data_IF_335227600484
#
_entry.id   IF_335227600484
#
_cell.length_a   1.000
_cell.length_b   1.000
_cell.length_c   1.000
_cell.angle_alpha   90.00
_cell.angle_beta   90.00
_cell.angle_gamma   90.00
#
_symmetry.space_group_name_H-M   'P 1'
#
loop_
_entity.id
_entity.type
_entity.pdbx_description
1 polymer ?
#
# COMPACT_ATOMS: atom_id res chain seq x y z
N UNK A 1 -31.59 -4.31 18.38
CA UNK A 1 -30.82 -5.73 18.77
C UNK A 1 -30.07 -6.50 17.51
N UNK A 2 -29.19 -6.00 17.05
CA UNK A 2 -28.29 -6.80 15.89
C UNK A 2 -28.26 -8.44 16.66
N UNK A 3 -28.58 -9.32 15.71
CA UNK A 3 -27.96 -10.63 16.12
C UNK A 3 -26.63 -10.92 15.93
N UNK A 4 -26.10 -11.07 16.74
CA UNK A 4 -24.85 -11.81 17.11
C UNK A 4 -24.89 -13.33 16.32
N UNK A 5 -24.38 -13.04 14.84
CA UNK A 5 -24.28 -14.23 13.79
C UNK A 5 -23.57 -15.55 14.21
N UNK A 6 -23.67 -16.87 14.08
CA UNK A 6 -23.31 -18.05 14.10
C UNK A 6 -21.90 -18.14 14.29
N UNK A 7 -20.92 -17.62 13.75
CA UNK A 7 -19.68 -18.29 13.74
C UNK A 7 -19.28 -17.81 14.88
N UNK A 8 -19.49 -17.40 16.38
CA UNK A 8 -18.58 -17.20 17.46
C UNK A 8 -18.62 -18.27 18.33
N UNK A 9 -18.78 -19.27 18.31
CA UNK A 9 -18.59 -19.91 19.16
C UNK A 9 -17.60 -21.38 18.48
N UNK A 10 -17.14 -21.27 17.06
CA UNK A 10 -16.47 -22.57 16.65
C UNK A 10 -15.39 -22.44 15.86
N UNK A 11 -14.27 -20.86 16.66
CA UNK A 11 -13.11 -21.03 15.89
C UNK A 11 -12.31 -21.56 17.09
N UNK A 12 -11.62 -22.25 16.65
CA UNK A 12 -10.57 -22.69 17.07
C UNK A 12 -9.11 -22.48 16.94
N UNK A 13 -8.05 -21.98 17.65
CA UNK A 13 -6.90 -21.35 16.96
C UNK A 13 -5.49 -22.10 17.35
N UNK A 14 -4.72 -22.68 17.24
CA UNK A 14 -3.28 -22.97 17.87
C UNK A 14 -2.34 -21.68 18.21
N UNK A 15 -2.89 -20.53 17.77
CA UNK A 15 -1.69 -18.93 18.15
C UNK A 15 -2.30 -18.81 19.51
N UNK A 16 -0.98 -17.45 20.09
CA UNK A 16 -0.80 -17.50 21.52
C UNK A 16 -2.57 -16.99 22.07
N UNK A 17 -3.25 -16.39 21.11
CA UNK A 17 -4.84 -16.09 21.68
C UNK A 17 -5.80 -17.34 21.06
N UNK A 18 -6.80 -16.70 21.38
CA UNK A 18 -8.32 -16.75 20.87
C UNK A 18 -9.15 -15.82 20.88
N UNK A 19 -9.94 -16.21 19.85
CA UNK A 19 -11.04 -15.25 19.80
C UNK A 19 -11.90 -15.19 21.24
N UNK A 20 -11.72 -14.25 21.72
CA UNK A 20 -13.00 -13.89 22.99
C UNK A 20 -14.27 -13.07 22.52
N UNK A 21 -14.24 -12.20 21.69
CA UNK A 21 -15.52 -11.13 21.37
C UNK A 21 -15.14 -10.49 19.89
N UNK A 22 -16.41 -10.25 19.03
CA UNK A 22 -15.97 -9.74 17.76
C UNK A 22 -17.63 -9.03 17.30
N UNK A 23 -17.59 -7.93 17.65
CA UNK A 23 -18.24 -6.91 17.40
C UNK A 23 -18.15 -6.18 15.15
N UNK A 24 -18.92 -6.55 14.88
CA UNK A 24 -18.46 -5.71 13.42
C UNK A 24 -18.25 -4.34 13.25
N UNK A 25 -17.53 -3.51 12.55
CA UNK A 25 -17.39 -2.42 12.69
C UNK A 25 -16.84 -1.68 13.98
N UNK A 26 -16.79 -2.13 15.40
CA UNK A 26 -16.22 -2.04 16.76
C UNK A 26 -15.15 -2.25 17.33
N UNK A 27 -15.32 -3.47 17.18
CA UNK A 27 -14.26 -4.42 17.99
C UNK A 27 -13.81 -6.20 17.87
N UNK A 28 -12.20 -6.22 17.40
CA UNK A 28 -11.90 -7.91 17.76
C UNK A 28 -11.40 -7.81 19.29
N UNK A 29 -11.59 -8.71 19.54
CA UNK A 29 -11.03 -9.11 21.12
C UNK A 29 -10.36 -9.91 21.10
N UNK A 30 -9.22 -10.05 21.47
CA UNK A 30 -8.98 -11.47 21.55
C UNK A 30 -8.17 -11.73 23.24
N UNK A 31 -8.21 -12.81 23.46
CA UNK A 31 -7.81 -13.03 25.22
C UNK A 31 -6.58 -14.61 24.59
N UNK A 32 -5.66 -14.68 25.38
CA UNK A 32 -4.19 -15.39 25.62
C UNK A 32 -4.86 -16.90 25.45
N UNK A 33 -4.35 -17.82 25.31
CA UNK A 33 -5.01 -19.12 24.47
C UNK A 33 -3.63 -19.99 25.64
N UNK A 34 -4.15 -20.67 26.85
CA UNK A 34 -3.47 -21.52 27.71
C UNK A 34 -2.90 -22.93 26.80
N UNK A 35 -3.60 -23.06 25.50
CA UNK A 35 -2.84 -24.34 24.58
C UNK A 35 -2.01 -23.80 24.06
N UNK A 36 -1.59 -22.77 24.05
CA UNK A 36 -0.37 -22.70 22.87
C UNK A 36 1.10 -23.10 23.19
N UNK A 37 1.36 -23.78 22.51
CA UNK A 37 2.80 -24.03 23.17
C UNK A 37 3.38 -23.47 23.29
N UNK A 38 4.14 -22.46 23.63
CA UNK A 38 4.79 -21.38 24.10
C UNK A 38 3.85 -20.20 24.74
N UNK A 39 3.02 -20.72 25.32
CA UNK A 39 2.18 -20.05 26.35
C UNK A 39 2.93 -19.13 27.46
N UNK A 40 3.88 -20.11 28.30
CA UNK A 40 4.79 -19.70 29.49
C UNK A 40 5.44 -18.41 28.91
N UNK A 41 5.70 -17.97 27.47
CA UNK A 41 6.38 -16.56 27.56
C UNK A 41 5.40 -15.89 26.87
N UNK A 42 3.75 -15.50 26.80
CA UNK A 42 3.16 -14.99 26.38
C UNK A 42 2.77 -13.96 27.65
N UNK A 43 2.81 -12.44 27.54
CA UNK A 43 2.28 -11.76 28.42
C UNK A 43 1.24 -10.88 28.74
N UNK A 44 0.93 -10.59 27.57
CA UNK A 44 -0.32 -9.75 27.54
C UNK A 44 -1.34 -10.66 27.57
N UNK A 45 -2.43 -10.32 28.66
CA UNK A 45 -3.57 -11.33 28.46
C UNK A 45 -4.43 -11.11 27.60
N UNK A 46 -4.78 -10.08 26.81
CA UNK A 46 -5.94 -9.32 26.14
C UNK A 46 -5.32 -8.39 25.11
N UNK A 47 -5.75 -8.45 24.01
CA UNK A 47 -5.84 -7.67 22.78
C UNK A 47 -6.96 -7.27 22.74
N UNK A 48 -7.29 -6.04 22.31
CA UNK A 48 -8.08 -5.22 21.52
C UNK A 48 -8.01 -4.99 19.80
N UNK A 49 -8.89 -5.28 19.15
CA UNK A 49 -8.28 -4.36 17.53
C UNK A 49 -9.26 -3.22 17.06
N UNK A 50 -9.19 -2.42 16.76
CA UNK A 50 -10.14 -1.09 16.46
C UNK A 50 -10.73 -1.42 15.37
N UNK A 51 -11.50 -1.15 14.40
CA UNK A 51 -11.72 -0.58 13.15
C UNK A 51 -11.88 0.74 12.33
N UNK A 52 -10.55 1.01 12.87
CA UNK A 52 -10.84 2.76 12.99
C UNK A 52 -10.10 3.14 11.80
N UNK A 53 -10.93 3.83 10.70
CA UNK A 53 -10.36 4.11 9.38
C UNK A 53 -9.93 5.32 9.17
N UNK A 54 -10.52 6.52 10.63
CA UNK A 54 -9.98 7.37 10.39
C UNK A 54 -8.56 7.98 11.02
N UNK A 55 -7.77 8.17 10.40
CA UNK A 55 -6.13 8.37 11.08
C UNK A 55 -6.00 9.17 11.81
N UNK A 56 -6.93 10.40 11.64
CA UNK A 56 -7.11 11.70 13.08
C UNK A 56 -7.38 10.92 14.05
N UNK A 57 -8.46 10.34 13.96
CA UNK A 57 -9.37 9.59 15.00
C UNK A 57 -8.61 8.65 15.64
N UNK A 58 -7.61 8.05 15.22
CA UNK A 58 -7.34 6.86 15.82
C UNK A 58 -5.67 7.58 16.60
N UNK A 59 -5.28 8.78 15.81
CA UNK A 59 -4.22 9.54 16.89
C UNK A 59 -5.09 10.35 17.94
N UNK A 60 -6.17 10.51 17.71
CA UNK A 60 -6.59 11.33 19.15
C UNK A 60 -7.44 10.23 20.09
N UNK A 61 -7.57 8.97 19.34
CA UNK A 61 -8.08 8.29 21.16
C UNK A 61 -6.67 7.47 21.69
N UNK A 62 -5.48 7.55 21.02
CA UNK A 62 -3.92 7.28 20.99
C UNK A 62 -3.75 8.49 22.04
N UNK A 63 -4.33 9.46 21.85
CA UNK A 63 -3.39 10.74 22.70
C UNK A 63 -4.43 10.84 23.93
N UNK A 64 -5.70 10.54 24.23
CA UNK A 64 -6.64 10.09 25.54
C UNK A 64 -5.75 8.95 25.86
N UNK A 65 -5.57 8.22 25.50
CA UNK A 65 -5.01 7.05 26.16
C UNK A 65 -6.14 5.40 26.19
N UNK A 66 -6.91 5.69 25.20
CA UNK A 66 -8.18 4.64 24.79
C UNK A 66 -7.02 3.93 24.08
N UNK A 67 -5.74 3.63 23.52
CA UNK A 67 -4.87 3.36 22.21
C UNK A 67 -3.74 3.46 22.42
N UNK A 68 -3.16 1.74 22.61
CA UNK A 68 -1.83 2.01 23.11
C UNK A 68 -0.68 1.61 21.68
N UNK A 69 -1.11 1.45 20.49
CA UNK A 69 -0.49 1.60 19.19
C UNK A 69 -1.33 1.56 18.10
N UNK A 70 -1.40 2.62 17.57
CA UNK A 70 -1.95 2.99 16.25
C UNK A 70 -1.39 2.16 15.09
N UNK A 71 -2.70 2.48 14.54
CA UNK A 71 -2.12 1.75 12.80
C UNK A 71 -1.21 2.30 12.46
N UNK A 72 -0.73 1.82 11.58
CA UNK A 72 0.48 2.22 10.95
C UNK A 72 -0.11 3.70 9.64
N UNK A 73 -1.10 3.88 9.10
CA UNK A 73 -1.12 5.07 8.38
C UNK A 73 -1.30 6.24 9.73
N UNK A 74 -0.28 7.33 9.09
CA UNK A 74 -0.42 8.73 9.74
C UNK A 74 -1.00 9.89 9.62
N UNK A 75 -2.01 10.57 10.04
CA UNK A 75 -2.51 11.55 9.17
C UNK A 75 -1.53 12.89 8.87
N UNK A 76 -1.96 13.12 7.26
CA UNK A 76 -1.31 14.00 6.92
C UNK A 76 -0.74 15.36 7.90
N UNK A 77 -2.08 16.07 8.49
CA UNK A 77 -2.45 17.15 9.63
C UNK A 77 -1.44 17.13 10.74
N UNK A 78 -1.46 16.26 11.39
CA UNK A 78 -0.61 15.75 12.61
C UNK A 78 0.27 15.66 12.79
N UNK A 79 0.86 14.83 11.54
CA UNK A 79 2.32 14.68 11.58
C UNK A 79 3.65 15.03 12.06
N UNK A 80 3.56 16.19 11.31
CA UNK A 80 5.00 17.15 11.62
C UNK A 80 4.67 17.38 12.84
N UNK A 81 3.82 17.67 13.74
CA UNK A 81 3.36 18.13 14.69
C UNK A 81 3.52 17.13 15.81
N UNK A 82 2.93 15.71 15.69
CA UNK A 82 3.29 14.64 16.67
C UNK A 82 4.98 14.30 16.58
N UNK A 83 5.52 14.96 15.40
CA UNK A 83 6.66 14.61 15.45
C UNK A 83 8.03 15.55 16.03
N UNK A 84 7.29 16.58 16.78
CA UNK A 84 7.77 17.83 17.86
C UNK A 84 7.38 17.75 19.04
N UNK A 85 5.50 17.04 19.49
CA UNK A 85 5.66 17.10 20.66
C UNK A 85 5.93 15.82 21.28
N UNK A 86 6.10 14.35 20.46
CA UNK A 86 6.17 12.81 21.17
C UNK A 86 6.85 12.16 20.35
N UNK A 87 8.23 12.46 19.80
CA UNK A 87 8.99 12.35 19.34
C UNK A 87 9.43 10.93 19.36
N UNK A 88 9.42 10.37 20.86
CA UNK A 88 9.79 9.11 21.48
C UNK A 88 8.87 8.11 21.16
N UNK A 89 7.13 8.54 20.68
CA UNK A 89 6.26 7.71 20.72
C UNK A 89 6.38 7.69 18.84
N UNK A 90 7.41 8.65 17.98
CA UNK A 90 6.69 8.60 16.84
C UNK A 90 7.39 7.53 16.29
N UNK A 91 7.29 6.42 15.99
CA UNK A 91 8.42 5.19 14.95
C UNK A 91 7.95 5.43 13.79
N UNK A 92 9.13 5.30 12.98
CA UNK A 92 9.13 5.60 11.46
C UNK A 92 10.41 4.51 10.91
N UNK A 93 10.12 3.58 10.35
CA UNK A 93 11.09 2.73 10.27
C UNK A 93 10.67 1.95 8.80
N UNK A 94 11.89 1.42 7.72
CA UNK A 94 11.64 1.03 6.79
C UNK A 94 10.65 0.18 6.91
N UNK A 95 10.05 0.01 5.56
CA UNK A 95 8.75 -1.25 5.45
C UNK A 95 9.09 -1.21 4.05
N UNK A 96 8.93 -2.93 3.45
CA UNK A 96 8.47 -3.25 2.25
C UNK A 96 7.46 -3.35 2.02
N UNK A 97 6.65 -2.10 1.08
CA UNK A 97 5.36 -1.33 0.60
C UNK A 97 5.61 -0.77 -0.35
N UNK A 98 4.77 -1.08 -1.29
CA UNK A 98 5.05 0.47 -2.50
C UNK A 98 3.55 0.98 -2.42
N UNK A 99 3.51 2.21 -2.29
CA UNK A 99 1.83 2.56 -2.67
C UNK A 99 1.31 3.22 -4.07
N UNK A 100 0.92 2.41 -5.16
CA UNK A 100 0.59 3.08 -6.38
C UNK A 100 -0.51 3.11 -6.85
N UNK A 101 -0.82 3.85 -7.86
CA UNK A 101 -1.89 4.04 -8.32
C UNK A 101 -2.21 2.57 -9.56
N UNK A 102 -3.37 1.53 -9.06
CA UNK A 102 -3.67 0.25 -10.23
C UNK A 102 -4.56 0.84 -11.36
N UNK A 103 -4.37 0.46 -12.19
CA UNK A 103 -4.77 1.18 -13.31
C UNK A 103 -5.69 -0.51 -13.82
N UNK A 104 -6.65 -0.56 -13.92
CA UNK A 104 -7.45 -1.83 -14.59
C UNK A 104 -7.00 -1.90 -16.11
N UNK A 105 -6.05 -2.37 -16.26
CA UNK A 105 -5.75 -2.91 -17.63
C UNK A 105 -6.52 -3.45 -19.05
N UNK A 106 -7.34 -3.95 -18.37
CA UNK A 106 -8.75 -4.84 -18.99
C UNK A 106 -9.53 -3.56 -19.84
N UNK A 107 -10.05 -2.51 -19.36
CA UNK A 107 -10.94 -1.52 -19.36
C UNK A 107 -10.50 -0.33 -20.00
N UNK A 108 -11.01 -0.18 -20.88
CA UNK A 108 -11.25 1.18 -21.92
C UNK A 108 -11.47 2.24 -21.25
N UNK A 109 -10.18 3.21 -21.13
CA UNK A 109 -9.26 3.50 -22.24
C UNK A 109 -7.86 2.81 -21.82
N UNK A 110 -7.70 2.62 -20.83
CA UNK A 110 -6.78 1.82 -20.02
C UNK A 110 -5.96 1.02 -20.77
N UNK A 111 -6.74 0.27 -21.82
CA UNK A 111 -6.44 -1.06 -22.41
C UNK A 111 -5.45 -0.30 -23.16
N UNK A 112 -5.41 0.89 -23.47
CA UNK A 112 -4.09 1.83 -24.62
C UNK A 112 -3.07 1.73 -23.69
N UNK A 113 -1.37 1.22 -23.91
CA UNK A 113 -0.59 1.51 -23.21
C UNK A 113 -0.11 2.99 -23.17
N UNK A 114 -0.65 4.04 -24.07
CA UNK A 114 -0.16 5.52 -23.80
C UNK A 114 -0.87 6.20 -22.70
N UNK A 115 -2.03 5.93 -22.86
CA UNK A 115 -3.29 6.47 -21.45
C UNK A 115 -2.46 6.06 -20.29
N UNK A 116 -2.11 4.57 -20.34
CA UNK A 116 -1.40 4.19 -18.85
C UNK A 116 -0.01 5.37 -18.65
N UNK A 117 0.99 5.42 -19.93
CA UNK A 117 1.88 5.86 -19.48
C UNK A 117 1.74 7.11 -19.31
N UNK A 118 0.72 7.96 -19.45
CA UNK A 118 0.53 9.17 -19.50
C UNK A 118 0.22 9.20 -18.07
N UNK A 119 -0.41 8.73 -17.74
CA UNK A 119 -0.81 8.81 -16.24
C UNK A 119 0.65 8.29 -15.68
N UNK A 120 1.09 7.42 -15.28
CA UNK A 120 2.34 7.61 -14.92
C UNK A 120 3.60 8.73 -14.91
N UNK A 121 3.69 8.96 -15.91
CA UNK A 121 4.71 10.07 -16.31
C UNK A 121 3.97 11.53 -15.62
N UNK A 122 2.79 11.98 -15.66
CA UNK A 122 1.96 13.20 -15.28
C UNK A 122 2.08 13.35 -14.05
N UNK A 123 2.06 12.07 -13.13
CA UNK A 123 2.15 12.65 -11.79
C UNK A 123 3.23 13.11 -11.55
N UNK A 124 2.88 14.10 -10.75
CA UNK A 124 4.89 14.60 -9.67
C UNK A 124 4.81 14.00 -8.42
N UNK A 125 5.76 13.29 -7.93
CA UNK A 125 5.98 11.79 -7.13
C UNK A 125 6.79 13.24 -5.83
N UNK A 126 7.60 14.13 -6.58
CA UNK A 126 7.64 15.19 -5.53
C UNK A 126 7.52 15.88 -4.74
N UNK A 127 6.43 16.70 -5.33
CA UNK A 127 4.46 16.69 -4.80
C UNK A 127 3.85 16.16 -3.67
N UNK A 128 3.74 14.84 -4.31
CA UNK A 128 2.92 14.03 -3.50
C UNK A 128 3.93 13.19 -2.46
N UNK A 129 5.10 13.27 -2.50
CA UNK A 129 5.76 12.76 -1.45
C UNK A 129 6.34 13.17 -0.77
N UNK A 130 6.87 14.65 -0.95
CA UNK A 130 7.78 15.32 -0.05
C UNK A 130 6.91 16.66 0.17
N UNK A 131 5.86 17.04 0.10
CA UNK A 131 5.33 18.13 -0.09
C UNK A 131 3.45 18.11 0.48
N UNK A 132 3.05 16.70 0.25
CA UNK A 132 1.87 16.77 0.51
C UNK A 132 2.06 15.76 1.52
N UNK A 133 2.59 14.24 1.20
CA UNK A 133 2.61 13.75 2.52
C UNK A 133 3.43 13.83 3.72
N UNK A 134 4.59 14.15 3.48
CA UNK A 134 5.61 14.14 3.99
C UNK A 134 6.00 13.58 5.10
N UNK A 135 6.32 12.23 5.10
CA UNK A 135 6.30 11.14 5.97
C UNK A 135 7.64 10.69 6.27
N UNK A 136 8.61 10.69 4.97
CA UNK A 136 9.22 9.96 5.00
C UNK A 136 9.78 8.94 3.71
N UNK A 137 8.66 8.53 3.09
CA UNK A 137 8.53 8.25 2.15
C UNK A 137 9.67 8.24 1.18
N UNK A 138 9.73 7.17 0.30
CA UNK A 138 10.81 7.63 -0.97
C UNK A 138 9.77 7.43 -2.36
N UNK A 139 10.02 8.30 -3.64
CA UNK A 139 9.31 8.52 -4.30
C UNK A 139 9.72 7.12 -4.97
N UNK A 140 8.52 6.25 -5.40
CA UNK A 140 8.96 5.38 -6.43
C UNK A 140 8.98 5.40 -7.88
N UNK A 141 9.80 4.46 -8.66
CA UNK A 141 10.06 3.76 -10.06
C UNK A 141 9.68 3.02 -10.12
N UNK A 142 9.19 1.60 -9.46
CA UNK A 142 9.10 0.44 -9.92
C UNK A 142 7.93 -0.49 -9.04
N UNK A 143 7.72 -1.34 -9.16
CA UNK A 143 6.65 -2.16 -8.18
C UNK A 143 7.13 -2.76 -6.84
N UNK A 144 8.06 -3.12 -7.20
CA UNK A 144 9.30 -4.15 -6.20
C UNK A 144 10.25 -2.90 -5.22
N UNK A 145 10.22 -3.11 -4.22
CA UNK A 145 10.86 -1.79 -3.39
C UNK A 145 12.52 -1.97 -3.60
N UNK A 146 13.12 -0.81 -4.20
CA UNK A 146 14.05 -1.45 -4.22
C UNK A 146 15.51 -2.08 -2.98
N UNK A 147 15.05 -1.63 -2.19
CA UNK A 147 15.90 -2.54 -0.66
C UNK A 147 15.39 -3.68 -0.03
N UNK A 148 14.14 -3.95 -1.05
CA UNK A 148 14.05 -6.09 -1.04
C UNK A 148 14.82 -6.51 -0.95
N UNK A 149 15.58 -7.78 -0.41
CA UNK A 149 16.25 -8.69 -0.23
C UNK A 149 16.61 -9.68 -1.75
N UNK A 150 17.54 -9.27 -2.81
CA UNK A 150 17.70 -9.76 -4.13
C UNK A 150 17.38 -9.20 -5.05
N UNK A 151 16.75 -7.51 -4.28
CA UNK A 151 16.79 -6.82 -5.93
C UNK A 151 17.62 -6.10 -6.33
N UNK A 152 17.88 -5.73 -7.50
CA UNK A 152 19.34 -5.12 -7.90
C UNK A 152 18.27 -4.49 -8.94
N UNK A 153 17.94 -3.11 -8.28
CA UNK A 153 17.09 -2.12 -9.35
C UNK A 153 17.49 -1.26 -10.27
N UNK A 154 17.48 -0.84 -10.88
CA UNK A 154 17.91 0.45 -11.50
C UNK A 154 16.83 1.51 -12.38
N UNK A 155 16.61 2.69 -11.59
CA UNK A 155 15.65 3.48 -12.36
C UNK A 155 15.50 3.54 -13.56
N UNK A 156 14.29 3.76 -14.05
CA UNK A 156 14.04 4.04 -15.57
C UNK A 156 14.49 5.16 -15.89
N UNK A 157 14.98 5.48 -17.18
CA UNK A 157 15.19 7.16 -18.05
C UNK A 157 14.68 8.22 -17.23
N UNK A 158 13.01 8.00 -17.63
CA UNK A 158 12.18 9.03 -17.23
C UNK A 158 11.91 9.78 -15.89
N UNK A 159 12.73 8.35 -14.98
CA UNK A 159 12.59 9.53 -13.53
C UNK A 159 13.14 10.50 -13.53
N UNK A 160 14.76 10.54 -14.06
CA UNK A 160 15.91 11.40 -13.83
C UNK A 160 15.51 12.21 -15.02
N UNK A 161 14.54 12.51 -15.91
CA UNK A 161 14.03 13.70 -16.47
C UNK A 161 13.13 14.67 -15.16
N UNK A 162 13.48 15.53 -15.74
CA UNK A 162 12.53 17.14 -15.20
C UNK A 162 10.87 16.66 -15.33
N UNK A 163 9.99 17.03 -14.09
CA UNK A 163 8.47 16.90 -14.67
C UNK A 163 8.26 17.79 -15.58
N UNK A 164 8.24 18.83 -16.21
CA UNK A 164 7.79 19.45 -17.00
C UNK A 164 8.36 18.61 -18.53
N UNK A 165 9.45 17.49 -18.33
CA UNK A 165 9.50 16.90 -19.73
C UNK A 165 8.47 16.26 -19.68
N UNK A 166 8.41 15.25 -18.33
CA UNK A 166 7.18 14.44 -18.59
C UNK A 166 5.70 14.57 -18.82
N UNK A 167 5.61 15.65 -18.35
CA UNK A 167 4.44 16.25 -18.29
C UNK A 167 4.29 16.69 -20.66
N UNK A 168 5.46 17.02 -20.65
CA UNK A 168 5.44 17.19 -22.39
C UNK A 168 4.71 16.05 -22.91
N UNK A 169 5.62 14.43 -22.57
CA UNK A 169 5.69 13.46 -23.36
C UNK A 169 4.20 12.99 -22.94
N UNK A 170 3.94 12.94 -21.31
CA UNK A 170 2.61 12.47 -21.67
C UNK A 170 1.29 13.05 -22.04
N UNK A 171 1.47 14.46 -21.89
CA UNK A 171 0.60 15.08 -22.99
C UNK A 171 -0.07 14.68 -24.43
N UNK A 172 1.92 14.61 -25.17
CA UNK A 172 2.48 13.78 -26.51
C UNK A 172 1.19 12.87 -26.72
N UNK A 173 1.52 11.47 -25.67
CA UNK A 173 0.70 10.58 -25.93
C UNK A 173 -0.69 10.30 -25.33
N UNK A 174 -1.66 11.45 -24.71
CA UNK A 174 -2.68 11.81 -24.43
C UNK A 174 -3.55 12.07 -25.76
N UNK A 175 -2.79 12.84 -26.97
CA UNK A 175 -2.69 13.28 -28.12
C UNK A 175 -2.69 12.43 -28.74
N UNK A 176 -1.94 11.45 -28.76
CA UNK A 176 -1.90 10.53 -29.96
C UNK A 176 -2.80 9.66 -29.62
N UNK A 177 -3.55 9.55 -28.31
CA UNK A 177 -4.79 8.79 -28.00
C UNK A 177 -5.70 8.81 -27.96
N UNK A 178 -6.04 10.30 -28.72
CA UNK A 178 -6.97 11.21 -28.77
C UNK A 178 -7.78 11.79 -28.07
N UNK A 179 -6.96 12.20 -26.86
CA UNK A 179 -7.50 13.18 -26.13
C UNK A 179 -6.70 14.37 -26.65
N UNK A 180 -7.58 15.96 -25.85
CA UNK A 180 -7.09 17.29 -25.65
C UNK A 180 -8.27 17.75 -24.88
N UNK A 181 -8.05 19.31 -24.89
CA UNK A 181 -8.39 20.36 -24.59
C UNK A 181 -10.26 20.29 -24.58
N UNK A 182 -10.72 19.72 -26.06
CA UNK A 182 -11.79 19.76 -26.34
C UNK A 182 -12.87 18.49 -26.07
N UNK A 183 -11.90 17.43 -25.87
CA UNK A 183 -11.80 16.00 -25.64
C UNK A 183 -11.08 15.18 -24.11
N UNK A 184 -11.25 15.65 -22.51
CA UNK A 184 -10.20 15.80 -21.52
C UNK A 184 -10.37 13.87 -20.93
N UNK A 185 -9.52 13.19 -21.28
CA UNK A 185 -9.67 11.81 -20.55
C UNK A 185 -10.49 12.24 -19.16
N UNK A 186 -11.27 10.93 -18.57
CA UNK A 186 -12.18 11.48 -17.82
C UNK A 186 -12.51 10.00 -17.27
N UNK A 187 -12.30 9.94 -15.99
CA UNK A 187 -12.19 8.27 -15.53
C UNK A 187 -12.28 8.93 -13.53
N UNK A 188 -13.12 7.47 -12.93
CA UNK A 188 -12.97 7.21 -11.70
C UNK A 188 -11.96 7.45 -11.11
N UNK A 189 -11.26 7.73 -9.69
CA UNK A 189 -9.75 7.28 -8.80
C UNK A 189 -10.18 6.79 -7.27
N UNK A 190 -11.09 5.08 -7.64
CA UNK A 190 -10.93 4.56 -6.23
C UNK A 190 -10.11 4.88 -5.10
N UNK A 191 -10.42 4.71 -4.07
CA UNK A 191 -9.86 4.86 -2.64
C UNK A 191 -10.65 3.94 -2.17
N UNK A 192 -10.05 3.04 -0.65
CA UNK A 192 -10.75 3.16 0.54
C UNK A 192 -10.77 4.21 1.44
N UNK A 193 -11.95 4.17 2.11
CA UNK A 193 -12.68 5.56 2.97
C UNK A 193 -11.20 5.52 4.59
N UNK A 194 -10.68 6.51 4.42
CA UNK A 194 -9.07 6.56 4.75
C UNK A 194 -8.96 8.52 4.65
N UNK A 195 -8.16 9.16 5.78
CA UNK A 195 -8.53 10.70 5.22
C UNK A 195 -6.96 10.87 4.97
N UNK A 196 -6.24 9.69 4.86
CA UNK A 196 -4.86 9.90 4.56
C UNK A 196 -5.04 9.63 2.83
N UNK A 197 -5.40 8.59 2.60
CA UNK A 197 -6.01 8.24 0.94
C UNK A 197 -6.75 9.30 0.18
N UNK A 198 -7.98 9.82 1.02
CA UNK A 198 -8.44 10.86 0.30
C UNK A 198 -7.50 12.36 0.13
N UNK A 199 -6.77 12.36 0.97
CA UNK A 199 -5.81 13.32 1.09
C UNK A 199 -5.14 13.14 -0.52
N UNK A 200 -4.17 12.32 -0.67
CA UNK A 200 -3.70 11.91 -1.51
C UNK A 200 -4.13 11.34 -3.19
N UNK A 201 -5.44 11.15 -2.91
CA UNK A 201 -6.49 11.32 -4.42
C UNK A 201 -6.66 12.89 -4.83
N UNK A 202 -6.89 13.81 -3.85
CA UNK A 202 -7.51 14.81 -3.91
C UNK A 202 -5.78 15.42 -4.83
N UNK A 203 -4.90 15.18 -4.44
CA UNK A 203 -3.37 16.05 -4.28
C UNK A 203 -3.53 15.40 -5.84
N UNK A 204 -3.67 13.78 -6.36
CA UNK A 204 -3.59 13.13 -7.18
C UNK A 204 -4.30 14.07 -8.49
N UNK A 205 -5.68 14.33 -8.30
CA UNK A 205 -6.31 14.83 -9.22
C UNK A 205 -6.27 16.02 -9.60
N UNK A 206 -5.55 16.45 -8.96
CA UNK A 206 -5.11 18.04 -9.20
C UNK A 206 -3.80 17.91 -9.88
N UNK A 207 -3.01 17.39 -9.60
CA UNK A 207 -1.87 16.99 -10.44
C UNK A 207 -2.17 16.64 -11.69
N UNK A 208 -3.02 15.76 -12.28
CA UNK A 208 -2.89 15.21 -13.25
C UNK A 208 -4.22 16.19 -13.92
N UNK A 209 -4.98 17.15 -13.12
CA UNK A 209 -5.44 17.92 -13.65
C UNK A 209 -4.70 19.13 -14.58
N UNK A 210 -4.04 19.79 -13.68
CA UNK A 210 -3.25 20.66 -14.06
C UNK A 210 -2.06 20.23 -15.00
N UNK A 211 -1.55 19.42 -15.06
CA UNK A 211 -0.27 18.78 -16.08
C UNK A 211 -0.71 18.12 -16.89
N UNK A 212 -2.04 18.03 -17.06
CA UNK A 212 -2.22 16.72 -18.45
C UNK A 212 -3.83 17.45 -18.67
N UNK A 213 -4.81 17.97 -17.61
CA UNK A 213 -5.81 18.10 -18.34
C UNK A 213 -7.53 17.35 -18.32
N UNK A 214 -6.80 16.00 -17.48
CA UNK A 214 -7.76 15.15 -17.45
C UNK A 214 -8.48 15.30 -16.31
N UNK A 215 -9.48 14.89 -16.29
CA UNK A 215 -10.88 15.05 -15.52
C UNK A 215 -10.77 13.37 -14.38
N UNK A 216 -10.95 14.16 -13.34
CA UNK A 216 -10.78 12.57 -12.22
C UNK A 216 -12.03 12.98 -10.88
N UNK A 217 -12.57 11.55 -11.31
CA UNK A 217 -14.12 12.07 -10.07
C UNK A 217 -13.68 10.94 -9.06
N UNK A 218 -13.48 11.17 -8.02
CA UNK A 218 -13.24 10.54 -6.75
C UNK A 218 -13.95 9.87 -6.04
N UNK A 219 -13.71 8.63 -6.06
CA UNK A 219 -14.95 7.31 -5.12
C UNK A 219 -14.38 6.82 -3.86
N UNK A 220 -14.69 6.78 -3.01
CA UNK A 220 -14.71 6.17 -1.56
C UNK A 220 -15.56 5.25 -0.95
N UNK A 221 -14.86 3.95 -0.85
CA UNK A 221 -15.66 2.40 -0.50
C UNK A 221 -15.13 2.25 0.82
N UNK A 222 -16.00 1.47 1.83
CA UNK A 222 -15.32 0.17 2.96
C UNK A 222 -14.29 -0.09 2.14
N UNK A 223 -13.36 -1.06 3.31
CA UNK A 223 -12.58 -1.68 2.41
C UNK A 223 -12.98 -2.98 1.90
N UNK A 224 -13.52 -3.78 2.94
CA UNK A 224 -14.78 -5.08 2.16
C UNK A 224 -14.78 -4.85 0.49
N UNK A 225 -15.73 -4.08 0.46
CA UNK A 225 -15.80 -3.49 -0.52
C UNK A 225 -15.02 -3.01 -1.84
N UNK A 226 -14.22 -2.37 -1.14
CA UNK A 226 -12.78 -1.67 -2.16
C UNK A 226 -12.25 -2.97 -2.86
N UNK A 227 -12.03 -4.03 -1.83
CA UNK A 227 -10.89 -4.87 -2.03
C UNK A 227 -11.79 -5.72 -3.65
N UNK A 228 -13.11 -6.01 -2.99
CA UNK A 228 -14.19 -7.12 -4.06
C UNK A 228 -14.18 -6.12 -4.93
N UNK A 229 -14.56 -4.74 -5.46
CA UNK A 229 -14.80 -3.98 -6.32
C UNK A 229 -13.55 -4.19 -7.40
N UNK A 230 -12.24 -4.11 -6.84
CA UNK A 230 -10.96 -4.48 -7.71
C UNK A 230 -10.49 -5.77 -8.08
N UNK A 231 -10.91 -6.82 -7.82
CA UNK A 231 -10.71 -8.25 -8.00
C UNK A 231 -12.28 -8.26 -9.21
N UNK A 232 -13.39 -7.47 -9.46
CA UNK A 232 -14.31 -7.81 -10.17
C UNK A 232 -13.83 -6.75 -11.06
N UNK A 233 -13.04 -5.89 -10.76
CA UNK A 233 -12.58 -5.37 -12.28
C UNK A 233 -13.66 -3.93 -12.30
N UNK A 234 -14.29 -3.50 -11.66
CA UNK A 234 -15.35 -2.64 -11.52
C UNK A 234 -14.80 -1.28 -11.44
N UNK A 235 -14.03 -0.90 -11.90
CA UNK A 235 -13.34 0.64 -11.15
C UNK A 235 -11.99 0.61 -12.92
N UNK A 236 -12.02 2.15 -12.75
CA UNK A 236 -11.18 2.83 -13.88
C UNK A 236 -9.51 2.65 -13.60
N UNK A 237 -9.29 3.79 -12.51
CA UNK A 237 -8.03 3.70 -11.91
C UNK A 237 -8.17 3.23 -9.98
N UNK A 238 -7.71 2.72 -9.43
CA UNK A 238 -7.91 2.50 -8.08
C UNK A 238 -6.60 2.84 -7.10
N UNK A 239 -6.39 3.87 -6.00
CA UNK A 239 -5.45 4.01 -4.96
C UNK A 239 -5.23 2.65 -4.64
N UNK A 240 -3.78 2.01 -4.25
CA UNK A 240 -3.11 0.90 -3.99
C UNK A 240 -2.08 0.64 -3.27
N UNK A 241 -1.85 -0.55 -2.40
CA UNK A 241 -0.75 -0.66 -1.92
C UNK A 241 -0.67 -2.48 -1.26
N UNK A 242 0.80 -2.29 -1.97
CA UNK A 242 1.12 -3.90 -2.06
C UNK A 242 2.37 -4.09 -0.77
N UNK A 243 2.67 -4.96 -0.13
CA UNK A 243 3.68 -5.18 1.10
C UNK A 243 3.61 -6.46 0.97
N UNK A 244 5.52 -6.98 1.33
CA UNK A 244 5.70 -8.12 1.45
C UNK A 244 5.38 -9.01 2.04
N UNK A 245 4.51 -10.04 1.45
CA UNK A 245 4.83 -11.16 2.37
C UNK A 245 6.05 -11.89 3.00
N UNK A 246 6.73 -12.18 2.30
CA UNK A 246 8.42 -12.59 2.14
C UNK A 246 9.66 -12.06 1.78
N UNK A 247 10.21 -11.23 2.36
CA UNK A 247 11.72 -10.77 2.03
C UNK A 247 12.35 -11.39 0.74
N UNK A 248 11.49 -11.20 -0.83
CA UNK A 248 12.36 -11.50 -2.04
C UNK A 248 11.19 -10.90 -3.08
N UNK A 249 12.00 -10.58 -4.11
CA UNK A 249 11.23 -9.87 -4.82
C UNK A 249 10.21 -10.31 -5.48
N UNK A 250 10.13 -11.64 -5.80
CA UNK A 250 8.85 -12.52 -6.20
C UNK A 250 7.76 -12.26 -5.27
N UNK A 251 7.73 -12.01 -4.43
CA UNK A 251 6.53 -11.49 -3.35
C UNK A 251 5.69 -10.20 -3.70
N UNK A 252 6.22 -9.37 -4.52
CA UNK A 252 5.82 -8.22 -5.45
C UNK A 252 5.36 -9.04 -6.83
N UNK A 253 6.83 -9.44 -7.49
CA UNK A 253 6.68 -9.65 -9.21
C UNK A 253 5.48 -10.84 -9.19
N UNK A 254 4.94 -11.65 -8.34
CA UNK A 254 3.70 -12.41 -8.80
C UNK A 254 2.41 -12.51 -8.53
N UNK A 255 2.46 -11.21 -8.31
CA UNK A 255 1.17 -10.58 -8.01
C UNK A 255 0.97 -10.22 -9.40
N UNK A 256 1.38 -10.06 -10.33
CA UNK A 256 1.54 -9.46 -11.78
C UNK A 256 1.38 -10.68 -12.75
N UNK A 257 1.73 -11.81 -12.04
CA UNK A 257 1.75 -12.91 -12.82
C UNK A 257 -0.20 -12.60 -13.77
N UNK A 258 -0.09 -13.24 -14.96
CA UNK A 258 -1.70 -13.16 -15.92
C UNK A 258 -2.59 -14.27 -15.01
N UNK A 259 -2.39 -14.93 -14.47
CA UNK A 259 -2.99 -16.04 -13.64
C UNK A 259 -3.10 -15.56 -11.85
N UNK A 260 -2.35 -14.94 -11.42
CA UNK A 260 -2.12 -14.84 -10.23
C UNK A 260 -3.91 -14.09 -9.31
N UNK A 261 -4.01 -14.71 -8.71
CA UNK A 261 -5.28 -14.64 -7.77
C UNK A 261 -5.14 -13.13 -7.20
N UNK A 262 -4.27 -12.86 -6.90
CA UNK A 262 -4.00 -10.75 -6.14
C UNK A 262 -3.65 -10.31 -7.61
N UNK A 263 -3.58 -10.68 -8.72
CA UNK A 263 -3.69 -9.73 -9.77
C UNK A 263 -5.14 -9.10 -10.10
N UNK A 264 -4.72 -7.75 -9.08
CA UNK A 264 -6.19 -6.28 -9.13
C UNK A 264 -6.03 -5.55 -10.32
N UNK A 265 -4.77 -5.36 -10.60
CA UNK A 265 -4.46 -4.72 -11.68
C UNK A 265 -4.89 -5.42 -13.13
N UNK A 266 -5.53 -6.61 -13.08
CA UNK A 266 -5.96 -7.14 -14.54
C UNK A 266 -4.66 -7.39 -15.39
N UNK A 267 -3.77 -7.00 -15.10
CA UNK A 267 -2.40 -7.35 -15.95
C UNK A 267 -2.20 -8.07 -16.50
N UNK A 268 -1.84 -8.64 -17.82
CA UNK A 268 -1.38 -9.94 -18.39
C UNK A 268 -0.57 -9.56 -19.92
N UNK A 269 0.69 -10.40 -19.63
CA UNK A 269 1.53 -10.50 -20.48
C UNK A 269 2.61 -11.56 -20.43
N UNK A 270 2.42 -12.34 -21.65
CA UNK A 270 3.13 -13.33 -22.11
C UNK A 270 4.62 -13.31 -21.63
N UNK A 271 5.22 -11.98 -21.85
CA UNK A 271 6.24 -11.38 -21.68
C UNK A 271 7.19 -11.51 -20.23
N UNK A 272 6.42 -10.94 -19.46
CA UNK A 272 6.69 -10.71 -17.97
C UNK A 272 6.06 -12.16 -17.23
N UNK A 273 5.22 -12.96 -17.72
CA UNK A 273 4.86 -14.39 -17.22
C UNK A 273 6.20 -15.26 -17.95
N UNK A 274 6.23 -15.12 -18.68
CA UNK A 274 8.27 -15.90 -19.36
C UNK A 274 9.28 -15.38 -18.27
N UNK A 275 9.34 -14.02 -18.26
CA UNK A 275 10.04 -13.90 -17.21
C UNK A 275 10.41 -14.65 -16.04
N UNK A 276 9.16 -14.43 -15.36
CA UNK A 276 8.94 -14.79 -14.08
C UNK A 276 9.15 -16.30 -14.04
N UNK A 277 8.74 -17.00 -15.04
CA UNK A 277 8.61 -18.51 -14.88
C UNK A 277 10.68 -18.67 -15.45
N UNK A 278 11.26 -17.97 -15.63
CA UNK A 278 12.44 -18.30 -15.85
C UNK A 278 13.58 -18.26 -14.32
N UNK A 279 12.68 -17.28 -13.59
CA UNK A 279 13.35 -16.81 -12.30
C UNK A 279 13.52 -18.29 -11.22
N UNK A 280 12.37 -19.31 -11.44
CA UNK A 280 12.75 -20.57 -10.90
C UNK A 280 13.45 -21.19 -11.22
N UNK A 281 14.44 -21.35 -12.75
CA UNK A 281 15.10 -22.07 -12.79
C UNK A 281 17.10 -21.43 -12.86
N UNK A 282 16.80 -20.37 -12.63
CA UNK A 282 17.93 -19.36 -12.12
C UNK A 282 18.97 -19.97 -11.74
N UNK A 283 20.52 -20.22 -11.82
CA UNK A 283 21.61 -20.76 -11.68
C UNK A 283 22.14 -19.77 -10.17
N UNK A 284 21.95 -18.60 -10.12
CA UNK A 284 22.56 -18.02 -9.21
C UNK A 284 21.47 -17.10 -9.17
N UNK A 285 21.97 -16.00 -7.67
CA UNK A 285 21.41 -15.11 -7.36
C UNK A 285 21.29 -13.88 -8.41
N UNK A 286 22.24 -13.87 -9.17
CA UNK A 286 22.81 -12.52 -9.55
C UNK A 286 21.77 -13.24 -11.13
N UNK A 287 21.87 -13.69 -11.54
CA UNK A 287 20.76 -14.59 -12.42
C UNK A 287 19.48 -14.00 -12.13
N UNK A 288 18.94 -14.39 -11.06
CA UNK A 288 17.65 -14.18 -10.60
C UNK A 288 17.36 -12.98 -10.71
N UNK A 289 18.26 -12.06 -10.14
CA UNK A 289 18.15 -10.45 -9.92
C UNK A 289 18.16 -9.85 -11.31
N UNK A 290 19.00 -10.19 -12.24
CA UNK A 290 18.46 -9.54 -13.62
C UNK A 290 17.55 -10.33 -14.09
N UNK A 291 16.71 -10.95 -13.78
CA UNK A 291 15.71 -11.46 -14.20
C UNK A 291 14.49 -10.06 -13.27
N UNK A 292 14.77 -10.45 -12.48
CA UNK A 292 13.71 -9.26 -11.62
C UNK A 292 13.61 -7.93 -12.33
N UNK A 293 14.96 -7.55 -12.47
CA UNK A 293 14.91 -6.59 -13.16
C UNK A 293 14.39 -6.04 -14.47
N UNK A 294 14.55 -7.53 -15.35
CA UNK A 294 14.01 -7.10 -16.51
C UNK A 294 12.35 -7.34 -16.62
N UNK A 295 12.11 -7.95 -15.34
CA UNK A 295 10.53 -8.06 -15.29
C UNK A 295 9.96 -6.73 -14.60
N UNK A 296 10.58 -5.64 -13.71
CA UNK A 296 10.13 -4.58 -13.42
C UNK A 296 10.40 -3.53 -15.08
N UNK A 297 11.42 -3.78 -15.83
CA UNK A 297 11.60 -2.93 -17.03
C UNK A 297 10.38 -3.41 -17.99
N UNK A 298 9.75 -4.42 -17.81
CA UNK A 298 8.74 -4.73 -18.62
C UNK A 298 7.50 -4.60 -18.06
N UNK A 299 6.92 -4.69 -17.27
CA UNK A 299 5.90 -3.55 -16.09
C UNK A 299 6.03 -2.13 -16.66
N UNK A 300 7.00 -1.44 -16.65
CA UNK A 300 7.48 -0.12 -16.48
C UNK A 300 6.97 0.08 -18.24
N UNK A 301 7.62 -0.67 -18.86
CA UNK A 301 7.22 -0.52 -20.64
C UNK A 301 6.14 -0.50 -20.52
N UNK A 302 5.22 -1.50 -20.19
CA UNK A 302 3.62 -1.72 -20.36
C UNK A 302 2.50 -0.54 -19.41
N UNK A 303 3.82 0.57 -18.76
CA UNK A 303 2.84 0.97 -17.59
C UNK A 303 1.93 0.47 -16.54
N UNK A 304 1.74 -0.92 -16.60
CA UNK A 304 0.90 -1.27 -15.64
C UNK A 304 0.59 -0.71 -14.67
N UNK A 305 0.91 -0.15 -13.92
CA UNK A 305 0.84 1.02 -13.30
C UNK A 305 1.19 2.13 -12.65
N UNK A 306 0.67 2.72 -11.63
CA UNK A 306 1.99 4.47 -11.40
C UNK A 306 2.28 4.25 -10.09
N UNK A 307 3.44 3.97 -10.06
CA UNK A 307 4.35 3.76 -8.84
C UNK A 307 3.98 5.25 -8.12
N UNK A 308 4.17 5.40 -6.80
CA UNK A 308 4.26 6.53 -6.15
C UNK A 308 5.20 6.82 -5.54
N UNK A 309 5.41 5.78 -4.27
CA UNK A 309 6.26 6.13 -2.93
C UNK A 309 6.11 4.57 -2.50
N UNK A 310 7.77 4.26 -2.07
CA UNK A 310 7.89 3.26 -1.41
C UNK A 310 7.68 3.54 0.46
N UNK A 311 6.91 2.96 0.75
CA UNK A 311 6.51 3.06 2.35
C UNK A 311 7.25 3.13 3.41
N UNK A 312 7.15 4.14 4.18
CA UNK A 312 7.99 4.06 5.60
C UNK A 312 6.82 3.30 6.91
N UNK A 313 7.18 2.63 7.34
CA UNK A 313 5.89 1.90 8.71
C UNK A 313 6.32 3.47 9.66
N UNK A 314 4.94 3.95 9.60
CA UNK A 314 4.89 5.22 10.10
C UNK A 314 3.90 4.85 11.53
N UNK A 315 4.15 4.74 13.22
CA UNK A 315 3.00 4.63 13.51
C UNK A 315 3.16 5.68 15.18
N UNK A 316 2.27 5.39 16.14
CA UNK A 316 2.47 5.92 17.42
C UNK A 316 2.75 4.66 18.26
N UNK A 317 3.58 4.81 19.06
CA UNK A 317 3.35 3.32 20.02
C UNK A 317 3.68 3.86 22.02
N UNK A 318 2.76 3.77 22.42
CA UNK A 318 3.18 4.35 24.15
C UNK A 318 4.38 4.13 24.35
N UNK A 319 5.09 4.74 25.38
CA UNK A 319 6.32 4.22 26.44
C UNK A 319 6.24 3.47 26.73
N UNK A 320 5.14 2.59 27.39
CA UNK A 320 5.30 1.63 28.35
C UNK A 320 4.78 0.41 27.29
N UNK A 321 4.94 0.30 25.74
CA UNK A 321 4.57 -1.05 25.24
C UNK A 321 6.12 -1.37 24.74
N UNK A 322 6.52 -2.51 25.14
CA UNK A 322 7.72 -2.89 25.77
C UNK A 322 7.47 -3.99 24.22
N UNK A 323 8.88 -3.95 23.42
CA UNK A 323 8.73 -5.77 22.47
C UNK A 323 8.40 -4.88 20.93
N UNK A 324 8.22 -3.79 20.68
CA UNK A 324 7.99 -3.61 19.71
C UNK A 324 9.50 -2.87 18.91
N UNK A 325 10.15 -3.44 18.05
CA UNK A 325 11.74 -2.62 17.65
C UNK A 325 11.56 -1.80 16.60
N UNK A 326 10.27 -1.70 15.57
CA UNK A 326 10.47 -1.24 14.27
C UNK A 326 11.26 -2.09 13.71
N UNK A 327 12.41 -3.24 13.80
CA UNK A 327 13.42 -3.64 13.08
C UNK A 327 12.62 -4.76 12.01
N UNK A 328 11.76 -5.58 11.82
CA UNK A 328 11.06 -6.50 11.03
C UNK A 328 10.05 -5.46 9.65
N UNK A 329 11.09 -5.85 8.58
CA UNK A 329 10.49 -4.88 7.53
C UNK A 329 9.57 -5.42 6.60
N UNK A 330 8.74 -6.19 7.15
CA UNK A 330 7.32 -7.06 7.16
C UNK A 330 6.33 -6.23 7.85
N UNK A 331 6.71 -5.90 9.18
CA UNK A 331 6.07 -5.04 10.24
C UNK A 331 5.24 -6.53 10.68
N UNK A 332 5.62 -8.03 10.31
CA UNK A 332 4.82 -9.09 11.52
C UNK A 332 4.90 -8.72 12.52
N UNK A 333 4.16 -8.11 13.31
CA UNK A 333 3.92 -7.49 14.70
C UNK A 333 3.13 -8.76 15.33
N UNK A 334 4.14 -9.77 16.34
CA UNK A 334 3.07 -10.36 16.92
C UNK A 334 3.11 -9.73 18.66
N UNK A 335 1.95 -9.67 19.27
CA UNK A 335 1.35 -9.56 20.14
C UNK A 335 2.06 -10.35 21.66
N UNK A 336 2.66 -11.93 21.21
CA UNK A 336 2.85 -12.72 22.11
C UNK A 336 4.14 -12.31 22.71
N UNK A 337 4.94 -11.46 21.60
CA UNK A 337 6.15 -10.53 21.70
C UNK A 337 6.33 -9.38 22.36
N UNK A 338 5.04 -8.53 22.80
CA UNK A 338 4.87 -7.57 23.30
C UNK A 338 4.64 -7.76 24.99
N UNK A 339 4.89 -6.43 25.84
CA UNK A 339 4.58 -6.53 26.84
C UNK A 339 4.43 -4.61 27.58
N UNK A 340 3.77 -4.65 28.49
CA UNK A 340 3.72 -3.58 29.40
C UNK A 340 4.35 -3.01 30.28
N UNK A 341 4.97 -2.21 30.40
CA UNK A 341 6.07 -1.83 31.29
C UNK A 341 4.84 -1.02 32.30
N UNK A 342 5.44 -1.40 33.85
CA UNK A 342 4.78 -0.13 34.61
C UNK A 342 4.99 0.79 34.29
N UNK A 343 3.80 1.64 34.47
CA UNK A 343 3.96 3.54 34.17
C UNK A 343 2.37 3.95 35.43
#
# INVERSE_FOLDING_TARGET
MARSGPCRRNYVSNGAYKLKNWVVNERIVLERNPEYWNNAKTIINKVTFLPISSEVTDVNRYRTGEIDMTYNNMPIELFQKLKKERPKEVHVDPYLCTYYYEINNQKAPFTDARVREALKLGLDRDIIVHKVKNQGDLPAYSFTPPYTDGAKLTPPAWFGWSQEKRNEEAKKLLAEAGYGPGKPLTFSLLYNTSDLHKKLAIAAASIWKKNLGVNVKLVNQEWKTFLDTRHQGNYDVARAGWCADYNEPSTFLNMMLSDSSSNTPHYKSEAFDKLMANVLTAKSKDERAALYQKAEVQLDKDSAIVPVYYYVNARLVKPYVGGYTGKDPLDNVYDKNLYIIKH
#
